data_IF_961107317482
#
_entry.id   IF_961107317482
#
_cell.length_a   1.000
_cell.length_b   1.000
_cell.length_c   1.000
_cell.angle_alpha   90.00
_cell.angle_beta   90.00
_cell.angle_gamma   90.00
#
_symmetry.space_group_name_H-M   'P 1'
#
loop_
_entity.id
_entity.type
_entity.pdbx_description
1 polymer ?
#
# COMPACT_ATOMS: atom_id res chain seq x y z
N UNK A 1 -14.35 -5.06 9.51
CA UNK A 1 -13.18 -4.58 8.29
C UNK A 1 -12.31 -5.67 7.94
N UNK A 2 -12.01 -5.32 6.86
CA UNK A 2 -11.31 -6.49 6.20
C UNK A 2 -9.70 -6.09 6.61
N UNK A 3 -8.63 -6.65 7.06
CA UNK A 3 -7.35 -6.59 7.98
C UNK A 3 -6.74 -5.69 7.13
N UNK A 4 -6.88 -5.72 5.76
CA UNK A 4 -6.33 -4.94 5.45
C UNK A 4 -6.67 -3.73 4.67
N UNK A 5 -8.22 -2.87 5.38
CA UNK A 5 -8.60 -1.78 4.14
C UNK A 5 -7.21 -1.03 5.46
N UNK A 6 -7.28 0.54 4.45
CA UNK A 6 -6.64 1.36 5.23
C UNK A 6 -7.48 2.11 5.90
N UNK A 7 -6.50 2.16 6.98
CA UNK A 7 -7.09 3.18 8.04
C UNK A 7 -6.81 4.81 8.07
N UNK A 8 -5.91 5.28 7.78
CA UNK A 8 -5.07 6.66 7.60
C UNK A 8 -4.33 6.72 6.64
N UNK A 9 -4.26 7.81 6.21
CA UNK A 9 -3.38 8.31 5.23
C UNK A 9 -2.40 9.60 6.09
N UNK A 10 -1.34 9.83 5.76
CA UNK A 10 -0.79 10.42 6.41
C UNK A 10 0.61 10.80 5.64
N UNK A 11 0.82 12.16 5.07
CA UNK A 11 2.16 12.83 4.36
C UNK A 11 2.91 13.29 5.29
N UNK A 12 4.09 13.28 4.95
CA UNK A 12 5.34 13.82 5.83
C UNK A 12 5.59 14.72 5.16
N UNK A 13 7.08 15.40 5.73
CA UNK A 13 7.66 16.83 5.19
C UNK A 13 8.46 16.24 3.70
N UNK A 14 9.03 15.08 3.75
CA UNK A 14 9.19 14.65 2.87
C UNK A 14 8.68 14.15 1.62
N UNK A 15 7.43 14.66 1.49
CA UNK A 15 6.42 14.05 0.46
C UNK A 15 6.49 12.80 0.44
N UNK A 16 6.53 11.80 1.31
CA UNK A 16 6.14 10.10 1.78
C UNK A 16 4.84 10.14 2.57
N UNK A 17 4.14 9.37 1.59
CA UNK A 17 2.85 9.36 2.03
C UNK A 17 2.78 8.31 2.81
N UNK A 18 2.01 7.71 4.10
CA UNK A 18 2.21 6.48 4.71
C UNK A 18 1.00 6.13 4.81
N UNK A 19 0.08 4.87 5.02
CA UNK A 19 -1.10 4.14 5.13
C UNK A 19 -1.11 3.08 5.97
N UNK A 20 -1.44 3.47 7.27
CA UNK A 20 -1.96 2.14 7.95
C UNK A 20 -3.18 1.65 8.00
N UNK A 21 -2.68 0.22 8.01
CA UNK A 21 -3.78 -0.79 7.85
C UNK A 21 -4.84 -0.94 8.94
N UNK A 22 -5.38 -1.57 8.77
CA UNK A 22 -6.45 -2.25 10.27
C UNK A 22 -5.73 -2.90 11.02
N UNK A 23 -5.13 -3.87 10.07
CA UNK A 23 -4.22 -4.94 11.23
C UNK A 23 -2.67 -4.20 11.89
N UNK A 24 -2.86 -2.74 11.20
CA UNK A 24 -2.05 -2.48 12.29
C UNK A 24 -0.24 -2.69 11.57
N UNK A 25 -0.09 -3.09 9.92
CA UNK A 25 0.78 -3.16 8.42
C UNK A 25 0.77 -1.54 8.05
N UNK A 26 1.98 -1.27 7.50
CA UNK A 26 2.20 0.22 7.32
C UNK A 26 2.20 -0.04 5.94
N UNK A 27 2.39 0.76 5.11
CA UNK A 27 1.87 1.29 3.53
C UNK A 27 3.02 2.16 3.58
N UNK A 28 3.18 2.71 2.52
CA UNK A 28 4.49 3.79 2.59
C UNK A 28 4.51 3.93 0.85
N UNK A 29 4.44 5.20 0.13
CA UNK A 29 4.57 5.83 -1.02
C UNK A 29 5.63 6.91 -0.94
N UNK A 30 6.97 6.43 -1.70
CA UNK A 30 8.19 7.54 -1.68
C UNK A 30 7.43 8.72 -2.70
N UNK A 31 8.12 9.63 -2.63
CA UNK A 31 7.08 11.00 -4.18
C UNK A 31 8.18 10.35 -5.06
N UNK A 32 9.81 9.53 -5.44
CA UNK A 32 9.22 8.57 -6.88
C UNK A 32 8.77 7.91 -7.10
N UNK A 33 7.30 7.70 -6.48
CA UNK A 33 6.11 6.20 -6.53
C UNK A 33 7.12 4.87 -6.11
N UNK A 34 7.64 5.15 -5.58
CA UNK A 34 8.36 3.41 -4.79
C UNK A 34 6.85 3.23 -3.77
N UNK A 35 6.16 2.10 -3.76
CA UNK A 35 5.44 1.49 -3.02
C UNK A 35 6.00 0.25 -2.12
N UNK A 36 6.14 0.75 -0.99
CA UNK A 36 6.37 0.02 0.60
C UNK A 36 5.46 -0.64 1.27
N UNK A 37 5.55 -2.34 1.75
CA UNK A 37 4.78 -2.42 3.05
C UNK A 37 5.89 -3.01 3.98
N UNK A 38 5.77 -2.44 4.76
CA UNK A 38 6.08 -2.80 6.18
C UNK A 38 7.64 -3.24 5.86
N UNK A 39 8.08 -1.58 4.98
CA UNK A 39 9.67 -1.61 4.22
C UNK A 39 10.15 -2.67 3.07
N UNK A 40 9.13 -4.02 3.21
CA UNK A 40 9.49 -4.08 1.51
C UNK A 40 9.22 -3.55 0.79
N UNK A 41 9.65 -3.40 -0.40
CA UNK A 41 9.47 -3.02 -1.75
C UNK A 41 8.33 -4.04 -2.72
N UNK A 42 6.50 -2.91 -2.43
CA UNK A 42 5.78 -4.03 -3.53
C UNK A 42 5.63 -3.46 -5.27
N UNK A 43 5.61 -2.66 -5.33
CA UNK A 43 5.59 -2.17 -6.64
C UNK A 43 5.97 -0.63 -6.89
N UNK A 44 6.28 0.16 -8.08
CA UNK A 44 6.51 1.61 -8.32
C UNK A 44 5.50 1.93 -9.09
N UNK A 45 4.97 2.98 -8.89
CA UNK A 45 4.14 3.85 -9.47
C UNK A 45 4.33 5.04 -9.76
N UNK A 46 5.60 5.14 -10.13
CA UNK A 46 6.32 6.74 -10.55
C UNK A 46 5.47 7.37 -11.92
N UNK A 47 5.58 6.22 -12.84
CA UNK A 47 4.42 6.59 -14.16
C UNK A 47 3.19 7.33 -14.04
N UNK A 48 2.57 7.02 -12.86
CA UNK A 48 0.94 7.26 -12.65
C UNK A 48 0.92 8.11 -10.94
N UNK A 49 1.65 8.50 -10.47
CA UNK A 49 2.02 9.32 -9.69
C UNK A 49 1.04 10.76 -9.65
N UNK A 50 1.35 11.25 -11.01
CA UNK A 50 0.61 12.02 -11.34
C UNK A 50 -0.02 12.63 -11.54
N UNK A 51 -1.42 11.56 -11.65
CA UNK A 51 -2.61 11.03 -12.64
C UNK A 51 -3.48 11.20 -11.53
N UNK A 52 -2.95 9.67 -10.67
CA UNK A 52 -3.61 8.63 -9.78
C UNK A 52 -3.57 9.30 -8.49
N UNK A 53 -4.69 9.44 -7.64
CA UNK A 53 -4.64 10.13 -6.09
C UNK A 53 -3.72 8.80 -5.23
N UNK A 54 -2.94 9.19 -4.25
CA UNK A 54 -1.95 8.02 -3.61
C UNK A 54 -2.68 6.98 -2.71
N UNK A 55 -4.01 7.45 -2.37
CA UNK A 55 -5.15 7.23 -1.64
C UNK A 55 -5.66 5.70 -2.67
N UNK A 56 -5.92 5.83 -3.76
CA UNK A 56 -6.24 5.14 -4.73
C UNK A 56 -4.82 3.50 -4.96
N UNK A 57 -3.71 4.31 -4.75
CA UNK A 57 -2.83 3.61 -5.02
C UNK A 57 -2.31 2.77 -4.12
N UNK A 58 -2.76 3.35 -2.80
CA UNK A 58 -3.17 2.42 -1.39
C UNK A 58 -3.86 1.38 -1.22
N UNK A 59 -4.95 2.01 -1.65
CA UNK A 59 -6.00 0.97 -1.62
C UNK A 59 -5.97 -0.37 -2.88
N UNK A 60 -4.67 -0.21 -3.87
CA UNK A 60 -4.44 -0.73 -4.59
C UNK A 60 -3.68 -2.06 -3.91
N UNK A 61 -2.53 -1.18 -3.60
CA UNK A 61 -1.55 -2.07 -2.82
C UNK A 61 -2.00 -2.94 -1.53
N UNK A 62 -2.96 -1.80 -0.83
CA UNK A 62 -3.55 -3.02 0.39
C UNK A 62 -3.72 -4.48 -0.39
N UNK A 63 -4.67 -4.32 -1.68
CA UNK A 63 -5.52 -5.24 -1.98
C UNK A 63 -4.73 -6.32 -2.57
N UNK A 64 -3.38 -6.07 -2.54
CA UNK A 64 -2.35 -7.02 -3.50
C UNK A 64 -1.62 -7.88 -2.29
N UNK A 65 -1.40 -7.11 -1.13
CA UNK A 65 -1.28 -7.44 0.00
C UNK A 65 -1.80 -7.98 0.53
N UNK A 66 -3.19 -8.05 0.68
CA UNK A 66 -4.52 -9.23 1.29
C UNK A 66 -4.25 -10.23 0.23
N UNK A 67 -4.11 -10.20 -0.89
CA UNK A 67 -4.20 -11.42 -1.97
C UNK A 67 -2.86 -11.82 -1.79
N UNK A 68 -1.31 -11.48 -1.30
CA UNK A 68 -0.48 -12.47 -1.33
C UNK A 68 -0.64 -12.69 0.18
N UNK A 69 -1.86 -12.38 1.31
CA UNK A 69 -1.55 -13.05 2.51
C UNK A 69 -2.73 -13.96 2.91
N UNK A 70 -3.52 -14.29 1.92
CA UNK A 70 -4.30 -14.87 1.80
C UNK A 70 -3.79 -16.74 1.37
N UNK A 71 -3.90 -17.71 2.33
CA UNK A 71 -3.14 -18.86 1.90
C UNK A 71 -3.21 -18.80 0.83
N UNK A 72 -2.62 -19.45 -0.24
CA UNK A 72 -3.10 -20.17 -1.42
C UNK A 72 -3.53 -21.59 -1.06
N UNK A 73 -5.00 -20.76 -1.14
CA UNK A 73 -5.74 -22.61 -0.82
C UNK A 73 -5.73 -23.33 -2.60
N UNK A 74 -4.60 -23.81 -2.68
CA UNK A 74 -4.13 -24.64 -3.72
C UNK A 74 -3.81 -25.90 -3.51
N UNK A 75 -4.51 -26.93 -1.89
CA UNK A 75 -4.26 -27.88 -2.13
C UNK A 75 -5.02 -28.52 -3.02
N UNK A 76 -4.81 -29.27 -4.28
CA UNK A 76 -5.33 -29.87 -4.92
C UNK A 76 -3.89 -30.75 -5.99
#
# INVERSE_FOLDING_TARGET
>A
MAAFDVKSIEINENNVAYATLENGDVLTIASNGLARHNGSIVRSYGDILSVVPVATIFDVIAKEVALKALPSEQDE
#
